data_IF_103005496165
#
_entry.id   IF_103005496165
#
_cell.length_a   1.000
_cell.length_b   1.000
_cell.length_c   1.000
_cell.angle_alpha   90.00
_cell.angle_beta   90.00
_cell.angle_gamma   90.00
#
_symmetry.space_group_name_H-M   'P 1'
#
loop_
_entity.id
_entity.type
_entity.pdbx_description
1 polymer ?
#
# COMPACT_ATOMS: atom_id res chain seq x y z
N UNK A 1 -7.89 3.61 0.15
CA UNK A 1 -7.88 2.12 -0.56
C UNK A 1 -8.00 1.08 0.71
N UNK A 2 -6.79 1.45 1.50
CA UNK A 2 -6.91 -0.02 2.36
C UNK A 2 -7.67 -0.10 3.52
N UNK A 3 -7.95 0.99 3.95
CA UNK A 3 -8.81 1.01 5.09
C UNK A 3 -10.42 0.26 4.92
N UNK A 4 -10.32 0.48 3.20
CA UNK A 4 -11.98 0.31 2.76
C UNK A 4 -11.86 -1.31 2.36
N UNK A 5 -11.04 -1.50 1.76
CA UNK A 5 -10.34 -2.72 0.51
C UNK A 5 -10.12 -4.09 2.22
N UNK A 6 -9.56 -3.96 3.24
CA UNK A 6 -9.51 -4.49 4.42
C UNK A 6 -10.61 -4.23 5.68
N UNK A 7 -11.24 -3.17 5.59
CA UNK A 7 -12.38 -2.95 6.52
C UNK A 7 -11.65 -2.96 7.86
N UNK A 8 -10.46 -2.75 7.77
CA UNK A 8 -9.55 -2.32 9.19
C UNK A 8 -8.71 -0.95 9.53
N UNK A 9 -9.33 -0.44 10.61
CA UNK A 9 -8.63 0.91 11.14
C UNK A 9 -6.76 0.46 11.24
N UNK A 10 -6.45 -0.71 11.95
CA UNK A 10 -5.42 -0.94 12.61
C UNK A 10 -4.23 -1.44 11.11
N UNK A 11 -4.98 -1.66 10.37
CA UNK A 11 -4.24 -1.77 8.76
C UNK A 11 -4.39 -0.60 8.71
N UNK A 12 -4.95 0.33 8.51
CA UNK A 12 -4.28 1.58 7.46
C UNK A 12 -3.63 2.45 8.06
N UNK A 13 -3.62 2.42 9.74
CA UNK A 13 -2.56 2.71 10.47
C UNK A 13 -1.29 2.48 10.24
N UNK A 14 -1.15 1.16 10.58
CA UNK A 14 0.30 0.43 9.98
C UNK A 14 0.65 0.72 8.58
N UNK A 15 -0.01 0.81 7.66
CA UNK A 15 0.13 1.68 6.23
C UNK A 15 0.67 2.92 6.20
N UNK A 16 -0.23 3.97 6.82
CA UNK A 16 0.33 4.79 7.15
C UNK A 16 1.79 5.47 8.22
N UNK A 17 2.07 4.54 8.98
CA UNK A 17 3.36 4.88 9.35
C UNK A 17 4.44 3.66 8.48
N UNK A 18 4.04 3.05 7.69
CA UNK A 18 4.77 2.18 6.93
C UNK A 18 5.18 2.90 5.75
N UNK A 19 4.32 3.70 4.76
CA UNK A 19 4.63 4.98 4.09
C UNK A 19 5.54 5.49 4.75
N UNK A 20 5.37 6.31 5.89
CA UNK A 20 6.38 7.57 6.46
C UNK A 20 8.06 7.10 6.47
N UNK A 21 7.95 5.51 6.96
CA UNK A 21 9.08 5.40 7.43
C UNK A 21 9.92 4.78 5.47
N UNK A 22 8.95 4.31 5.05
CA UNK A 22 9.28 4.54 3.61
C UNK A 22 10.16 6.17 3.15
N UNK A 23 9.27 7.12 3.34
CA UNK A 23 9.59 8.12 2.53
C UNK A 23 10.90 8.69 3.55
N UNK A 24 11.25 7.95 4.44
CA UNK A 24 12.42 8.60 5.46
C UNK A 24 13.96 7.43 4.80
N UNK A 25 13.59 6.37 4.64
CA UNK A 25 14.34 5.42 3.70
C UNK A 25 14.45 6.25 2.25
N UNK A 26 13.75 6.53 1.88
CA UNK A 26 14.47 6.81 0.24
C UNK A 26 14.99 8.15 0.58
N UNK A 27 14.60 8.85 1.15
CA UNK A 27 15.91 10.26 1.45
C UNK A 27 16.72 9.90 1.98
N UNK A 28 16.77 8.94 3.08
CA UNK A 28 18.24 8.54 3.39
C UNK A 28 18.87 7.87 2.34
N UNK A 29 18.36 6.65 2.02
CA UNK A 29 19.02 6.14 0.84
C UNK A 29 19.64 6.41 -0.37
N UNK A 30 18.86 7.52 -0.49
CA UNK A 30 19.22 7.93 -1.78
C UNK A 30 20.37 9.43 -1.54
N UNK A 31 20.15 9.71 -0.15
CA UNK A 31 21.25 10.63 0.44
C UNK A 31 22.81 9.94 0.18
N UNK A 32 22.78 8.86 0.95
CA UNK A 32 24.00 8.00 1.17
C UNK A 32 24.84 7.34 -0.50
N UNK A 33 23.94 7.27 -1.01
CA UNK A 33 24.21 7.09 -2.56
C UNK A 33 24.87 8.13 -3.86
N UNK A 34 24.15 9.12 -2.77
CA UNK A 34 24.42 10.62 -3.60
C UNK A 34 23.82 10.80 -4.67
N UNK A 35 22.11 10.24 -4.87
CA UNK A 35 21.41 10.59 -6.09
C UNK A 35 21.29 12.08 -5.59
N UNK A 36 20.73 12.89 -7.07
CA UNK A 36 21.15 14.25 -7.06
C UNK A 36 19.22 14.28 -6.93
N UNK A 37 18.77 15.28 -6.21
CA UNK A 37 17.17 15.45 -5.99
C UNK A 37 16.80 16.20 -7.11
N UNK A 38 15.89 16.09 -7.62
CA UNK A 38 15.00 16.62 -8.61
C UNK A 38 12.98 16.40 -8.76
N UNK A 39 13.08 17.39 -9.53
CA UNK A 39 11.41 17.56 -9.22
C UNK A 39 11.01 15.86 -9.35
N UNK A 40 11.23 14.70 -10.31
CA UNK A 40 11.21 13.81 -10.87
C UNK A 40 11.02 12.61 -9.86
N UNK A 41 12.62 12.59 -9.06
CA UNK A 41 12.28 11.90 -8.04
C UNK A 41 11.40 12.35 -6.19
N UNK A 42 11.12 13.87 -6.70
CA UNK A 42 10.51 14.11 -5.02
C UNK A 42 9.31 14.02 -5.23
N UNK A 43 8.77 14.05 -6.71
CA UNK A 43 7.23 13.91 -6.76
C UNK A 43 6.52 12.45 -7.45
N UNK A 44 7.84 12.02 -8.29
CA UNK A 44 7.09 10.80 -9.17
C UNK A 44 7.19 9.49 -7.73
N UNK A 45 8.69 9.63 -7.27
CA UNK A 45 9.39 8.20 -6.59
C UNK A 45 8.31 7.83 -5.34
N UNK A 46 7.59 9.20 -4.87
CA UNK A 46 6.37 8.76 -3.51
C UNK A 46 5.04 8.14 -3.88
N UNK A 47 5.10 8.89 -5.50
CA UNK A 47 3.69 8.56 -5.89
C UNK A 47 3.41 7.00 -6.14
N UNK A 48 4.62 6.54 -6.60
CA UNK A 48 4.65 5.26 -7.52
C UNK A 48 4.82 4.30 -5.99
N UNK A 49 5.85 4.59 -5.38
CA UNK A 49 5.99 3.94 -3.85
C UNK A 49 4.72 3.76 -3.01
N UNK A 50 3.81 4.80 -2.97
CA UNK A 50 2.20 4.44 -2.42
C UNK A 50 1.69 3.34 -2.70
N UNK A 51 1.73 3.71 -4.26
CA UNK A 51 0.64 2.85 -5.63
C UNK A 51 1.16 1.20 -4.85
N UNK A 52 2.92 1.11 -5.42
CA UNK A 52 3.21 -0.57 -5.37
C UNK A 52 3.29 -0.73 -3.98
N UNK A 53 3.64 -0.16 -2.96
CA UNK A 53 3.76 -0.65 -1.77
C UNK A 53 2.36 -1.01 -0.64
N UNK A 54 1.11 -0.11 -0.97
CA UNK A 54 -0.04 -0.52 -0.40
C UNK A 54 -0.38 -1.95 -1.10
N UNK A 55 -0.28 -1.96 -2.38
CA UNK A 55 -0.32 -3.64 -3.05
C UNK A 55 -0.21 -4.36 -1.98
N UNK A 56 1.53 -4.10 -1.74
CA UNK A 56 2.20 -5.52 -1.06
C UNK A 56 1.27 -5.92 0.20
N UNK A 57 1.22 -4.72 0.85
CA UNK A 57 0.27 -4.91 2.32
C UNK A 57 -1.24 -5.58 1.84
N UNK A 58 -2.24 -4.95 1.40
CA UNK A 58 -3.26 -5.37 0.82
C UNK A 58 -3.28 -6.91 0.49
N UNK A 59 -1.99 -7.65 -0.12
CA UNK A 59 -2.18 -9.04 -0.67
C UNK A 59 -1.80 -9.56 0.32
N UNK A 60 -0.85 -8.93 1.31
CA UNK A 60 -0.36 -10.40 1.97
C UNK A 60 -1.31 -10.36 3.32
N UNK A 61 -1.99 -9.12 3.73
CA UNK A 61 -2.78 -9.01 4.53
C UNK A 61 -4.12 -9.66 4.37
N UNK A 62 -4.96 -9.98 3.24
CA UNK A 62 -5.79 -10.80 2.63
C UNK A 62 -5.60 -11.89 2.62
N UNK A 63 -4.17 -12.56 1.97
CA UNK A 63 -3.88 -13.58 2.59
C UNK A 63 -4.29 -14.29 3.77
N UNK A 64 -3.40 -13.68 4.77
CA UNK A 64 -3.42 -14.09 5.97
C UNK A 64 -5.01 -13.90 6.78
N UNK A 65 -5.70 -12.92 6.15
CA UNK A 65 -7.09 -13.04 6.43
C UNK A 65 -8.21 -13.99 6.47
N UNK A 66 -7.72 -14.18 4.89
CA UNK A 66 -8.46 -15.75 4.43
C UNK A 66 -8.32 -16.96 5.06
N UNK A 67 -7.01 -17.02 5.73
CA UNK A 67 -6.63 -18.38 6.56
C UNK A 67 -6.99 -18.15 7.73
N UNK A 68 -7.35 -17.30 8.82
CA UNK A 68 -7.97 -16.60 9.35
C UNK A 68 -9.20 -17.04 9.79
N UNK A 69 -9.81 -16.80 8.56
CA UNK A 69 -11.54 -17.38 8.55
C UNK A 69 -11.73 -18.89 8.59
N UNK A 70 -10.84 -19.13 7.91
CA UNK A 70 -10.63 -20.86 8.40
C UNK A 70 -11.14 -21.73 10.18
N UNK A 71 -10.49 -20.93 11.23
CA UNK A 71 -10.68 -21.21 12.23
C UNK A 71 -9.43 -21.46 12.87
N UNK A 72 -8.05 -20.78 11.69
CA UNK A 72 -6.55 -21.07 12.92
C UNK A 72 -6.56 -19.87 13.43
N UNK A 73 -5.34 -20.45 14.35
CA UNK A 73 -4.60 -19.21 15.26
C UNK A 73 -3.96 -18.10 14.05
N UNK A 74 -4.16 -17.00 14.45
CA UNK A 74 -3.52 -16.05 13.82
C UNK A 74 -2.02 -16.24 13.64
N UNK A 75 -1.01 -16.64 14.50
CA UNK A 75 0.41 -17.33 13.92
C UNK A 75 0.18 -18.14 12.70
N UNK A 76 0.15 -19.57 13.32
CA UNK A 76 -0.66 -20.21 11.71
C UNK A 76 -1.09 -19.97 10.53
N UNK A 77 -2.52 -18.97 10.57
CA UNK A 77 -2.92 -18.51 9.47
C UNK A 77 -1.92 -17.58 8.72
N UNK A 78 -1.30 -16.91 9.38
CA UNK A 78 -0.12 -15.80 9.29
C UNK A 78 0.99 -16.24 8.27
N UNK A 79 1.62 -18.07 8.70
CA UNK A 79 2.99 -18.63 8.14
C UNK A 79 2.15 -19.31 6.88
N UNK A 80 1.02 -19.97 7.00
CA UNK A 80 0.32 -20.70 5.59
C UNK A 80 -0.05 -19.73 4.85
N UNK A 81 -0.87 -18.42 4.90
CA UNK A 81 -1.20 -17.52 4.12
C UNK A 81 -0.19 -16.44 3.42
N UNK A 82 0.75 -16.22 4.15
CA UNK A 82 2.06 -15.38 4.00
C UNK A 82 3.14 -16.21 2.78
N UNK A 83 3.32 -17.43 3.12
CA UNK A 83 4.01 -18.22 2.57
C UNK A 83 3.25 -18.64 1.51
N UNK A 84 1.92 -18.45 1.30
CA UNK A 84 1.52 -19.26 -0.24
C UNK A 84 1.31 -17.27 -0.86
N UNK A 85 1.82 -16.42 -0.57
CA UNK A 85 2.10 -15.62 -1.24
C UNK A 85 2.95 -14.95 -1.82
N UNK A 86 4.17 -15.38 -0.92
CA UNK A 86 5.46 -14.67 -0.81
C UNK A 86 6.42 -14.73 -2.26
N UNK A 87 6.06 -15.86 -2.78
CA UNK A 87 6.54 -15.79 -4.07
C UNK A 87 6.34 -14.84 -5.33
N UNK A 88 4.82 -14.30 -5.15
CA UNK A 88 3.80 -13.74 -6.07
C UNK A 88 4.50 -12.21 -5.93
N UNK A 89 4.95 -11.71 -4.33
CA UNK A 89 5.09 -10.43 -3.56
C UNK A 89 6.76 -10.48 -4.39
N UNK A 90 7.32 -11.25 -4.02
CA UNK A 90 9.12 -11.17 -4.56
C UNK A 90 8.95 -10.69 -5.94
N UNK A 91 8.15 -11.83 -6.54
CA UNK A 91 8.46 -11.46 -8.02
C UNK A 91 7.61 -10.16 -8.56
N UNK A 92 7.11 -9.74 -8.14
CA UNK A 92 6.36 -8.36 -8.62
C UNK A 92 7.75 -7.51 -8.15
N UNK A 93 8.14 -7.52 -6.73
CA UNK A 93 8.99 -6.81 -6.61
C UNK A 93 10.61 -6.67 -7.15
N UNK A 94 11.01 -7.91 -7.19
CA UNK A 94 12.18 -8.46 -8.36
C UNK A 94 11.86 -7.58 -9.91
N UNK A 95 10.53 -7.74 -10.63
CA UNK A 95 9.79 -7.32 -12.00
C UNK A 95 9.77 -5.62 -11.80
N UNK A 96 9.76 -5.37 -11.22
CA UNK A 96 9.23 -3.70 -11.09
C UNK A 96 10.96 -3.21 -10.60
N UNK A 97 11.32 -3.58 -9.49
CA UNK A 97 13.13 -3.28 -9.58
C UNK A 97 13.78 -3.29 -10.91
N UNK A 98 13.80 -4.40 -11.42
CA UNK A 98 14.79 -4.05 -12.40
C UNK A 98 13.97 -3.41 -14.13
N UNK A 99 12.68 -2.78 -13.74
CA UNK A 99 11.95 -2.19 -14.63
C UNK A 99 12.14 -0.86 -14.48
N UNK A 100 12.26 -0.29 -13.68
CA UNK A 100 13.19 1.19 -13.00
C UNK A 100 14.49 1.20 -13.07
N UNK A 101 15.72 -0.26 -12.84
CA UNK A 101 16.81 0.12 -13.15
C UNK A 101 16.96 0.12 -14.63
N UNK A 102 16.55 -0.40 -15.21
CA UNK A 102 16.68 -0.43 -17.07
C UNK A 102 16.85 0.73 -17.48
N UNK A 103 16.04 1.40 -17.06
CA UNK A 103 16.63 3.65 -16.60
C UNK A 103 18.04 3.84 -16.43
N UNK A 104 18.57 2.93 -16.12
CA UNK A 104 20.54 3.34 -16.07
C UNK A 104 20.79 3.14 -17.11
N UNK A 105 20.75 2.51 -18.49
CA UNK A 105 20.90 2.28 -20.15
C UNK A 105 19.97 3.76 -20.80
N UNK A 106 19.49 4.96 -19.65
CA UNK A 106 19.62 6.49 -20.29
C UNK A 106 20.65 7.03 -20.47
N UNK A 107 21.27 8.53 -21.43
CA UNK A 107 21.67 9.28 -21.83
C UNK A 107 21.53 10.22 -20.42
N UNK A 108 20.18 10.17 -20.57
CA UNK A 108 19.74 11.48 -19.20
C UNK A 108 19.86 11.82 -17.61
N UNK A 109 20.33 11.99 -17.51
CA UNK A 109 21.19 11.54 -15.50
C UNK A 109 19.97 11.59 -14.98
N UNK A 110 18.87 12.39 -15.41
CA UNK A 110 17.54 12.82 -14.37
C UNK A 110 16.71 11.27 -14.13
N UNK A 111 16.86 11.13 -15.79
CA UNK A 111 16.40 9.25 -15.69
C UNK A 111 16.62 8.27 -15.06
N UNK A 112 18.56 8.34 -14.74
CA UNK A 112 19.10 7.16 -14.45
C UNK A 112 18.70 7.60 -12.74
N UNK A 113 19.10 8.82 -12.06
CA UNK A 113 18.73 8.95 -10.58
C UNK A 113 17.24 8.77 -10.28
N UNK A 114 16.72 9.06 -11.25
CA UNK A 114 15.03 8.37 -10.91
C UNK A 114 14.96 7.02 -11.14
N UNK A 115 15.32 6.10 -12.12
CA UNK A 115 15.30 4.77 -12.44
C UNK A 115 16.09 4.05 -11.00
N UNK A 116 17.35 4.58 -10.13
CA UNK A 116 17.61 4.47 -9.30
C UNK A 116 16.54 4.65 -7.81
N UNK A 117 16.40 5.60 -7.56
CA UNK A 117 15.36 5.95 -6.77
C UNK A 117 14.39 5.55 -6.55
N UNK A 118 13.15 4.84 -7.57
CA UNK A 118 12.17 4.02 -7.65
C UNK A 118 12.62 2.79 -7.27
N UNK A 119 13.93 2.00 -7.61
CA UNK A 119 13.69 0.66 -7.38
C UNK A 119 14.25 0.68 -5.97
N UNK A 120 15.04 1.78 -5.53
CA UNK A 120 15.40 1.90 -3.98
C UNK A 120 14.09 1.89 -3.49
N UNK A 121 13.08 2.64 -3.76
CA UNK A 121 11.68 2.57 -3.09
C UNK A 121 10.86 1.70 -3.33
N UNK A 122 11.05 0.94 -4.27
CA UNK A 122 10.22 -0.73 -4.59
C UNK A 122 10.48 -2.01 -3.30
N UNK A 123 11.75 -1.69 -3.80
CA UNK A 123 12.87 -2.56 -2.72
C UNK A 123 12.14 -2.43 -1.30
N UNK A 124 12.38 -1.18 -0.86
CA UNK A 124 11.84 -0.73 0.78
C UNK A 124 10.72 -0.79 1.22
N UNK A 125 9.71 -0.63 -0.21
CA UNK A 125 8.42 -0.60 0.26
C UNK A 125 7.74 -2.05 0.36
N UNK A 126 8.82 -3.49 -0.53
CA UNK A 126 8.53 -4.80 -0.19
C UNK A 126 8.57 -4.87 1.98
N UNK A 127 10.13 -4.72 1.85
CA UNK A 127 10.36 -4.85 3.55
C UNK A 127 9.51 -4.25 3.88
N UNK A 128 8.89 -2.98 4.25
CA UNK A 128 8.35 -2.42 5.24
C UNK A 128 6.83 -2.57 5.06
N UNK A 129 6.05 -2.48 3.92
CA UNK A 129 4.62 -3.18 3.74
C UNK A 129 4.68 -4.32 3.51
N UNK A 130 5.42 -4.89 2.68
CA UNK A 130 5.36 -6.51 2.34
C UNK A 130 5.70 -7.49 3.68
N UNK A 131 6.51 -6.81 4.35
CA UNK A 131 7.34 -8.03 5.64
C UNK A 131 6.58 -7.70 6.73
N UNK A 132 7.19 -6.36 7.10
CA UNK A 132 6.98 -5.58 8.56
C UNK A 132 5.65 -5.11 8.54
N UNK A 133 4.57 -5.03 8.20
CA UNK A 133 3.62 -4.43 8.17
C UNK A 133 2.72 -5.42 8.56
N UNK A 134 2.41 -6.62 7.63
CA UNK A 134 1.79 -8.05 7.72
C UNK A 134 1.62 -8.45 9.29
N UNK A 135 3.23 -8.83 9.21
CA UNK A 135 3.58 -8.89 10.80
C UNK A 135 2.94 -8.30 11.81
N UNK A 136 2.84 -6.76 12.04
CA UNK A 136 2.54 -6.11 12.79
C UNK A 136 1.03 -6.61 12.45
N UNK A 137 0.18 -6.32 11.56
CA UNK A 137 -1.56 -6.42 11.38
C UNK A 137 -1.58 -7.70 12.43
N UNK A 138 -0.79 -9.01 11.93
CA UNK A 138 -0.88 -10.11 12.89
C UNK A 138 -0.75 -10.40 14.27
N UNK A 139 0.19 -9.57 15.18
CA UNK A 139 0.49 -9.28 16.25
C UNK A 139 -1.00 -8.24 16.99
N UNK A 140 -1.25 -6.96 16.13
CA UNK A 140 -1.78 -6.58 16.49
C UNK A 140 -3.57 -7.32 16.20
N UNK A 141 -3.52 -8.04 15.82
CA UNK A 141 -5.01 -9.08 15.72
C UNK A 141 -4.57 -10.06 16.65
N UNK A 142 -3.72 -10.75 17.37
CA UNK A 142 -3.47 -10.91 18.52
C UNK A 142 -3.81 -10.38 19.87
N UNK A 143 -3.24 -9.17 19.58
CA UNK A 143 -3.81 -8.64 20.81
C UNK A 143 -5.47 -7.89 21.03
N UNK A 144 -5.73 -7.79 19.62
CA UNK A 144 -7.28 -7.69 19.58
C UNK A 144 -8.23 -9.08 20.37
N UNK A 145 -7.39 -9.74 20.16
CA UNK A 145 -8.60 -11.49 20.37
C UNK A 145 -8.08 -11.96 21.58
N UNK A 146 -7.16 -11.32 22.33
CA UNK A 146 -6.63 -11.58 23.48
C UNK A 146 -7.40 -10.29 24.59
N UNK A 147 -8.04 -9.38 24.11
CA UNK A 147 -8.60 -8.30 24.63
C UNK A 147 -9.97 -8.32 25.66
N UNK A 148 -10.65 -7.72 26.51
CA UNK A 148 -11.62 -8.06 27.04
C UNK A 148 -12.74 -7.28 26.19
N UNK A 149 -12.25 -6.31 25.19
CA UNK A 149 -13.51 -5.87 23.93
C UNK A 149 -14.38 -6.38 23.29
N UNK A 150 -15.31 -6.47 23.31
CA UNK A 150 -16.38 -6.98 22.20
C UNK A 150 -16.45 -5.76 21.25
N UNK A 151 -15.51 -6.12 20.07
CA UNK A 151 -15.78 -5.25 18.63
C UNK A 151 -16.73 -5.35 17.95
N UNK A 152 -17.98 -6.36 17.98
CA UNK A 152 -19.13 -7.05 17.11
C UNK A 152 -20.20 -5.94 17.14
N UNK A 153 -20.05 -5.17 17.68
CA UNK A 153 -21.48 -3.67 17.62
C UNK A 153 -21.23 -3.14 16.75
N UNK A 154 -22.70 -2.86 15.91
CA UNK A 154 -22.72 -2.26 14.60
C UNK A 154 -22.43 -0.68 15.02
N UNK A 155 -22.05 -0.08 16.53
CA UNK A 155 -21.61 0.96 16.60
C UNK A 155 -20.19 0.88 15.93
N UNK A 156 -18.95 0.14 16.95
CA UNK A 156 -17.70 -0.07 16.31
C UNK A 156 -17.47 -0.30 14.83
N UNK A 157 -18.47 -0.51 13.97
CA UNK A 157 -18.09 -0.41 12.51
C UNK A 157 -18.31 0.91 11.83
N UNK A 158 -18.82 2.20 12.84
CA UNK A 158 -18.71 3.32 12.19
C UNK A 158 -17.59 3.80 12.63
N UNK A 159 -17.26 3.66 13.92
CA UNK A 159 -15.96 4.40 14.40
C UNK A 159 -14.77 3.99 13.45
N UNK A 160 -14.65 2.26 12.96
CA UNK A 160 -13.79 1.71 12.80
C UNK A 160 -13.85 2.67 11.10
N UNK A 161 -14.77 2.74 10.61
CA UNK A 161 -14.86 3.35 9.39
C UNK A 161 -14.45 5.10 9.30
N UNK A 162 -14.77 5.77 10.02
CA UNK A 162 -14.15 7.27 10.48
C UNK A 162 -12.81 6.86 11.08
N UNK A 163 -12.42 6.60 11.99
CA UNK A 163 -11.26 6.17 12.20
C UNK A 163 -10.31 6.33 10.85
N UNK A 164 -10.23 4.99 10.33
CA UNK A 164 -9.55 4.83 8.92
C UNK A 164 -9.53 5.88 7.67
N UNK A 165 -10.66 6.54 7.57
CA UNK A 165 -10.80 7.98 7.33
C UNK A 165 -9.69 8.95 7.85
N UNK A 166 -9.97 9.32 9.33
CA UNK A 166 -9.33 10.08 9.90
C UNK A 166 -7.29 9.65 9.68
N UNK A 167 -7.22 8.89 9.60
CA UNK A 167 -5.67 8.32 9.71
C UNK A 167 -5.27 8.61 8.18
N UNK A 168 -5.93 7.84 7.15
CA UNK A 168 -5.81 7.96 6.06
C UNK A 168 -5.59 9.57 5.80
N UNK A 169 -6.79 10.33 6.05
CA UNK A 169 -6.40 12.21 5.81
C UNK A 169 -4.95 12.87 6.60
N UNK A 170 -5.10 12.28 7.89
CA UNK A 170 -3.74 12.79 8.23
C UNK A 170 -2.56 12.10 8.07
N UNK A 171 -2.38 10.65 7.64
CA UNK A 171 -0.99 10.17 7.04
C UNK A 171 -0.75 11.04 5.86
N UNK A 172 -1.73 10.76 4.45
CA UNK A 172 -1.75 11.71 3.59
C UNK A 172 -1.29 13.08 3.67
N UNK A 173 -2.66 13.90 4.31
CA UNK A 173 -1.42 15.33 4.95
C UNK A 173 0.06 15.49 5.21
N UNK A 174 0.22 14.34 6.42
CA UNK A 174 1.52 14.74 6.42
C UNK A 174 2.30 14.19 5.51
N UNK A 175 2.25 13.30 4.77
CA UNK A 175 2.98 12.79 3.33
C UNK A 175 3.08 14.39 2.52
N UNK A 176 1.77 14.72 2.18
CA UNK A 176 2.15 15.85 0.82
C UNK A 176 3.02 16.93 1.87
N UNK A 177 2.85 17.46 2.73
CA UNK A 177 3.42 18.06 3.59
C UNK A 177 5.04 17.90 3.46
N UNK A 178 5.41 16.76 3.86
CA UNK A 178 6.40 16.15 3.82
C UNK A 178 7.76 16.30 2.86
N UNK A 179 6.76 16.19 1.48
CA UNK A 179 7.34 16.23 0.29
C UNK A 179 7.35 17.96 -0.37
N UNK A 180 6.29 18.07 -0.47
CA UNK A 180 5.97 19.91 -1.08
C UNK A 180 6.10 20.94 -0.58
N UNK A 181 6.09 20.79 0.91
CA UNK A 181 6.30 22.05 1.95
C UNK A 181 7.61 22.01 2.57
N UNK A 182 7.71 21.57 3.64
CA UNK A 182 8.53 21.39 4.57
C UNK A 182 8.76 20.01 4.93
N UNK A 183 10.11 19.32 5.04
CA UNK A 183 10.44 17.98 5.75
C UNK A 183 10.65 17.96 7.42
N UNK A 184 10.35 19.47 7.88
CA UNK A 184 10.09 19.02 9.26
C UNK A 184 8.56 19.73 9.56
N UNK A 185 7.84 20.31 8.83
CA UNK A 185 6.35 19.84 9.42
C UNK A 185 5.86 18.68 8.88
N UNK A 186 6.24 18.11 7.97
CA UNK A 186 5.67 16.79 7.64
C UNK A 186 6.38 16.13 8.33
N UNK A 187 7.13 15.71 9.46
CA UNK A 187 7.94 15.28 10.06
C UNK A 187 7.30 15.25 11.68
N UNK A 188 6.85 16.35 11.51
CA UNK A 188 6.08 16.71 13.04
C UNK A 188 4.37 16.43 12.73
N UNK A 189 3.88 16.63 11.95
CA UNK A 189 2.68 16.07 11.71
C UNK A 189 2.35 14.76 11.84
N UNK A 190 3.25 14.00 11.27
CA UNK A 190 2.98 12.23 11.11
C UNK A 190 3.56 12.05 12.85
N UNK A 191 4.46 12.67 13.27
CA UNK A 191 5.12 11.90 14.29
C UNK A 191 4.11 11.89 15.60
N UNK A 192 3.46 13.00 15.23
CA UNK A 192 1.93 13.32 16.34
C UNK A 192 0.86 12.29 15.64
N UNK A 193 0.79 12.15 14.53
CA UNK A 193 -0.30 11.11 14.22
C UNK A 193 0.42 9.89 14.55
N UNK A 194 1.16 9.64 14.40
CA UNK A 194 1.26 7.73 14.65
C UNK A 194 1.23 8.10 16.67
N UNK A 195 1.64 9.28 17.48
CA UNK A 195 1.21 8.96 18.67
C UNK A 195 0.22 8.92 18.87
N UNK A 196 -0.51 10.01 18.05
CA UNK A 196 -2.52 10.02 18.83
C UNK A 196 -3.49 8.60 18.09
N UNK A 197 -3.32 8.24 16.89
CA UNK A 197 -3.85 7.20 16.57
C UNK A 197 -3.34 6.07 16.26
N UNK A 198 -2.03 5.83 17.28
CA UNK A 198 -1.96 4.22 16.88
C UNK A 198 -1.27 3.86 18.61
N UNK A 199 -0.11 4.89 19.44
CA UNK A 199 0.36 4.56 20.56
C UNK A 199 -0.44 4.89 21.55
N UNK A 200 -1.60 5.94 21.36
CA UNK A 200 -2.88 5.80 22.23
C UNK A 200 -3.73 4.83 22.57
N UNK A 201 -4.17 4.19 21.46
CA UNK A 201 -4.90 2.73 21.30
C UNK A 201 -4.56 1.83 21.72
N UNK A 202 -3.10 1.34 20.97
CA UNK A 202 -2.50 0.23 21.28
C UNK A 202 -2.04 0.06 23.04
N UNK A 203 -2.30 0.98 23.35
CA UNK A 203 -1.56 1.42 25.23
C UNK A 203 -3.10 0.71 26.03
N UNK A 204 -3.63 1.44 25.67
CA UNK A 204 -5.46 1.30 26.03
C UNK A 204 -5.51 -0.60 25.59
N UNK A 205 -5.71 -0.84 24.93
CA UNK A 205 -5.55 -2.13 24.65
C UNK A 205 -5.00 -3.26 25.48
N UNK A 206 -3.42 -2.90 25.46
CA UNK A 206 -2.44 -3.64 26.31
C UNK A 206 -2.76 -3.63 27.56
N UNK A 207 -3.17 -2.35 28.10
CA UNK A 207 -3.95 -2.51 29.69
C UNK A 207 -4.88 -3.38 29.84
N UNK A 208 -5.82 -3.17 29.11
CA UNK A 208 -6.87 -4.58 28.83
C UNK A 208 -6.92 -5.91 28.72
N UNK A 209 -5.94 -6.48 28.44
CA UNK A 209 -5.60 -7.82 28.26
C UNK A 209 -5.60 -8.79 29.54
N UNK A 210 -6.48 -9.87 29.37
CA UNK A 210 -6.76 -11.03 30.05
C UNK A 210 -6.08 -12.08 29.85
N UNK A 211 -5.37 -12.85 31.01
CA UNK A 211 -4.72 -14.22 30.75
C UNK A 211 -5.74 -15.24 29.99
N UNK A 212 -6.63 -15.28 28.79
CA UNK A 212 -7.40 -15.81 28.38
C UNK A 212 -6.85 -16.94 27.43
N UNK A 213 -6.29 -18.09 27.90
CA UNK A 213 -5.47 -19.32 27.20
C UNK A 213 -6.71 -19.28 25.98
N UNK A 214 -5.95 -19.85 25.12
CA UNK A 214 -7.05 -19.79 23.60
C UNK A 214 -7.60 -21.39 23.85
N UNK A 215 -8.86 -21.45 24.61
CA UNK A 215 -9.53 -22.26 24.82
C UNK A 215 -10.90 -21.67 23.77
N UNK A 216 -10.80 -22.23 22.21
CA UNK A 216 -12.04 -22.89 21.29
C UNK A 216 -12.71 -21.49 20.88
N UNK A 217 -11.95 -20.38 20.21
CA UNK A 217 -12.36 -19.38 19.19
C UNK A 217 -13.36 -20.13 18.16
N UNK A 218 -14.38 -21.17 18.24
CA UNK A 218 -15.44 -21.54 17.52
C UNK A 218 -16.05 -20.64 16.90
N UNK A 219 -16.12 -19.34 17.58
CA UNK A 219 -17.03 -18.04 17.38
C UNK A 219 -16.59 -17.12 16.80
N UNK A 220 -15.34 -16.56 16.35
CA UNK A 220 -15.30 -15.58 15.79
C UNK A 220 -15.74 -15.71 14.18
N UNK A 221 -17.42 -15.55 14.11
CA UNK A 221 -17.54 -14.98 12.82
C UNK A 221 -17.03 -13.41 12.76
N UNK A 222 -15.99 -13.13 12.20
CA UNK A 222 -15.52 -12.18 11.36
C UNK A 222 -16.61 -12.06 10.13
N UNK A 223 -17.65 -11.41 10.37
CA UNK A 223 -18.13 -11.09 9.41
C UNK A 223 -17.75 -10.71 7.97
N UNK A 224 -17.60 -11.75 7.46
CA UNK A 224 -17.09 -11.73 5.93
C UNK A 224 -18.10 -10.46 5.09
N UNK A 225 -17.02 -9.54 5.01
CA UNK A 225 -18.05 -8.35 4.27
C UNK A 225 -18.54 -8.78 3.18
N UNK A 226 -19.59 -8.73 2.55
CA UNK A 226 -20.82 -9.05 1.61
C UNK A 226 -19.90 -8.50 0.67
N UNK A 227 -19.43 -9.33 0.00
CA UNK A 227 -18.11 -9.32 -1.08
C UNK A 227 -19.08 -9.76 -2.57
N UNK A 228 -20.10 -10.62 -1.94
CA UNK A 228 -21.41 -11.15 -3.16
C UNK A 228 -21.90 -10.03 -4.33
N UNK A 229 -21.95 -9.06 -3.49
CA UNK A 229 -23.06 -7.81 -4.76
C UNK A 229 -21.28 -7.83 -5.68
N UNK A 230 -20.67 -7.04 -5.33
CA UNK A 230 -19.26 -6.34 -6.38
C UNK A 230 -18.59 -7.26 -6.95
N UNK A 231 -18.45 -8.84 -6.55
CA UNK A 231 -17.97 -9.63 -7.31
C UNK A 231 -19.10 -10.48 -8.01
N UNK A 232 -20.36 -10.65 -7.75
CA UNK A 232 -21.71 -10.52 -8.55
C UNK A 232 -21.34 -9.68 -9.83
N UNK A 233 -21.53 -8.43 -9.52
CA UNK A 233 -21.26 -7.37 -10.74
C UNK A 233 -20.22 -7.99 -12.17
N UNK A 234 -18.89 -7.60 -10.91
CA UNK A 234 -17.44 -8.08 -11.81
C UNK A 234 -17.95 -9.68 -12.71
N UNK A 235 -18.25 -10.34 -12.11
CA UNK A 235 -18.85 -11.70 -12.82
C UNK A 235 -19.65 -11.47 -13.84
N UNK A 236 -20.82 -10.49 -14.04
CA UNK A 236 -21.61 -10.66 -14.92
C UNK A 236 -20.68 -10.04 -16.19
N UNK A 237 -19.76 -9.24 -15.82
CA UNK A 237 -19.04 -8.32 -17.18
C UNK A 237 -18.37 -9.01 -17.56
N UNK A 238 -17.38 -10.13 -16.92
CA UNK A 238 -16.63 -10.89 -17.28
C UNK A 238 -17.14 -11.93 -17.63
N UNK A 239 -18.16 -12.73 -17.87
CA UNK A 239 -18.49 -13.28 -18.70
C UNK A 239 -19.50 -13.28 -19.52
N UNK A 240 -19.83 -11.67 -19.12
CA UNK A 240 -20.76 -11.36 -20.88
C UNK A 240 -19.57 -11.33 -21.78
N UNK A 241 -17.98 -10.50 -21.07
CA UNK A 241 -17.00 -10.07 -21.74
C UNK A 241 -16.24 -11.70 -23.00
N UNK A 242 -16.18 -12.61 -21.46
CA UNK A 242 -16.21 -14.01 -22.23
C UNK A 242 -16.76 -14.80 -23.20
N UNK A 243 -18.26 -14.43 -23.39
CA UNK A 243 -19.41 -14.63 -24.26
C UNK A 243 -19.45 -14.22 -25.62
N UNK A 244 -18.65 -12.76 -25.33
CA UNK A 244 -18.78 -11.73 -26.82
C UNK A 244 -17.17 -11.99 -27.19
N UNK A 245 -16.79 -12.89 -26.49
CA UNK A 245 -14.70 -12.38 -26.64
C UNK A 245 -13.93 -11.88 -28.10
N UNK A 246 -14.54 -12.61 -29.06
CA UNK A 246 -14.54 -12.07 -30.42
C UNK A 246 -14.40 -10.18 -30.72
N UNK A 247 -15.73 -10.01 -29.72
CA UNK A 247 -16.07 -8.23 -29.97
C UNK A 247 -15.29 -7.34 -29.79
N UNK A 248 -14.88 -8.25 -28.19
CA UNK A 248 -13.74 -7.47 -27.05
C UNK A 248 -12.62 -7.72 -27.59
N UNK A 249 -12.08 -9.08 -28.32
CA UNK A 249 -10.64 -8.60 -29.22
C UNK A 249 -10.22 -7.85 -30.30
N UNK A 250 -11.86 -7.64 -30.78
CA UNK A 250 -12.13 -7.05 -32.03
C UNK A 250 -11.56 -5.49 -31.46
N UNK A 251 -12.18 -5.18 -31.01
CA UNK A 251 -12.68 -3.95 -30.39
C UNK A 251 -11.56 -3.21 -29.36
N UNK A 252 -10.84 -4.36 -28.60
CA UNK A 252 -9.02 -4.14 -28.51
C UNK A 252 -8.00 -3.76 -29.41
N UNK A 253 -8.15 -4.80 -30.03
CA UNK A 253 -7.37 -4.37 -31.37
C UNK A 253 -7.29 -2.95 -32.18
N UNK A 254 -9.03 -2.80 -32.19
CA UNK A 254 -9.06 -1.43 -32.96
C UNK A 254 -8.41 -0.02 -31.82
N UNK A 255 -8.99 -0.28 -30.88
CA UNK A 255 -8.50 1.05 -30.38
C UNK A 255 -6.61 0.95 -29.78
N UNK A 256 -6.29 -0.15 -29.71
CA UNK A 256 -4.72 -0.35 -29.27
C UNK A 256 -4.32 0.05 -30.84
N UNK A 257 -4.86 0.05 -31.93
CA UNK A 257 -4.66 0.13 -33.49
C UNK A 257 -4.36 1.85 -33.55
N UNK A 258 -5.77 2.35 -33.20
CA UNK A 258 -5.81 3.63 -33.11
C UNK A 258 -4.96 4.84 -32.10
N UNK A 259 -4.38 3.74 -31.27
CA UNK A 259 -3.63 4.16 -29.98
C UNK A 259 -2.19 4.59 -30.46
N UNK A 260 -1.80 2.91 -31.21
CA UNK A 260 -0.68 3.04 -32.05
C UNK A 260 -0.32 4.48 -33.03
N UNK A 261 -1.56 4.75 -33.98
CA UNK A 261 -1.12 5.18 -35.02
C UNK A 261 -1.30 6.87 -34.42
N UNK A 262 -1.63 7.27 -33.00
CA UNK A 262 -1.71 8.64 -32.45
C UNK A 262 -0.80 8.88 -31.65
N UNK A 263 0.11 7.91 -31.27
CA UNK A 263 1.11 7.93 -30.36
C UNK A 263 2.64 8.25 -31.34
N UNK A 264 2.60 7.38 -32.55
CA UNK A 264 3.44 7.72 -33.53
C UNK A 264 3.47 9.25 -34.34
N UNK A 265 2.36 10.40 -34.13
CA UNK A 265 1.93 11.71 -34.03
C UNK A 265 2.42 12.46 -33.12
N UNK A 266 2.97 11.55 -32.10
CA UNK A 266 3.51 12.52 -30.84
C UNK A 266 5.09 13.17 -31.56
N UNK A 267 5.40 14.61 -31.38
CA UNK A 267 6.56 15.30 -31.80
C UNK A 267 7.44 15.05 -30.08
N UNK A 268 8.20 14.56 -30.42
CA UNK A 268 9.81 15.19 -29.28
C UNK A 268 9.95 16.69 -28.85
N UNK A 269 8.59 17.74 -28.08
CA UNK A 269 9.53 18.95 -28.00
C UNK A 269 10.20 18.68 -26.33
N UNK A 270 10.98 18.75 -26.93
CA UNK A 270 12.61 19.00 -25.91
C UNK A 270 12.48 20.82 -25.25
N UNK A 271 11.50 20.98 -24.49
CA UNK A 271 12.06 22.96 -24.30
C UNK A 271 12.52 22.44 -23.00
N UNK A 272 13.64 22.88 -22.95
CA UNK A 272 14.58 23.71 -22.46
C UNK A 272 14.27 24.26 -20.70
N UNK A 273 12.75 24.85 -20.69
CA UNK A 273 12.42 25.85 -19.99
C UNK A 273 11.64 25.03 -18.84
N UNK A 274 11.46 23.46 -19.03
CA UNK A 274 10.70 22.52 -18.37
C UNK A 274 11.11 22.62 -17.48
N UNK A 275 12.72 22.34 -17.76
CA UNK A 275 13.82 21.92 -16.43
C UNK A 275 14.30 22.58 -16.01
N UNK A 276 14.39 23.96 -16.27
CA UNK A 276 15.15 25.46 -15.76
C UNK A 276 13.72 26.24 -15.45
N UNK A 277 13.80 26.59 -14.53
CA UNK A 277 12.98 28.24 -13.79
C UNK A 277 13.97 29.03 -14.71
N UNK A 278 13.17 30.00 -15.27
CA UNK A 278 13.67 31.09 -16.51
C UNK A 278 13.79 32.71 -15.44
N UNK A 279 13.86 32.42 -13.78
CA UNK A 279 14.08 33.32 -13.34
C UNK A 279 15.06 32.87 -11.95
N UNK A 280 15.86 31.73 -12.53
CA UNK A 280 17.82 31.85 -11.37
C UNK A 280 18.78 31.76 -12.19
#
# INVERSE_FOLDING_TARGET
VVGFSLGSYWATAITGVGIAILMVWLKGISALIGLKSGLVIDLVVPIGMISLGVDFIVHAVRRYREELLQGNNPKISFTSGYASVLGALLLAMASDSIAFLSNLSSNIEAVIHFGCAAAIAVISSFWILGVAAPLLTMKVDQLIIQSRYDFQTTRWLTYRILGSILVASISGISIIMLVAVSRLIGLVLLGGGIFLLILVPIFILARSTSSIVFEDSKNMGMAAPSQDRFAHIVARIVTFAADNSVKVIFLTVLITALSIYSALQLTPSFDVKDFFDSES
#
